data_IF_761733144770
#
_entry.id   IF_761733144770
#
_cell.length_a   1.000
_cell.length_b   1.000
_cell.length_c   1.000
_cell.angle_alpha   90.00
_cell.angle_beta   90.00
_cell.angle_gamma   90.00
#
_symmetry.space_group_name_H-M   'P 1'
#
loop_
_entity.id
_entity.type
_entity.pdbx_description
1 polymer ?
#
# COMPACT_ATOMS: atom_id res chain seq x y z
N UNK A 1 32.75 -8.26 37.84
CA UNK A 1 32.83 -7.03 39.00
C UNK A 1 31.91 -6.96 39.44
N UNK A 2 32.44 -6.31 40.81
CA UNK A 2 31.67 -6.09 41.91
C UNK A 2 30.58 -5.45 41.85
N UNK A 3 29.47 -5.71 42.71
CA UNK A 3 28.14 -4.35 42.48
C UNK A 3 28.57 -3.78 43.75
N UNK A 4 28.22 -2.34 43.82
CA UNK A 4 28.68 -1.17 44.86
C UNK A 4 27.63 -1.29 45.68
N UNK A 5 27.87 -0.82 47.02
CA UNK A 5 26.90 -0.46 47.99
C UNK A 5 26.76 1.37 47.79
N UNK A 6 25.54 1.54 47.77
CA UNK A 6 25.48 2.86 47.87
C UNK A 6 24.84 3.72 49.43
N UNK A 7 26.03 3.95 50.08
CA UNK A 7 26.02 3.95 51.58
C UNK A 7 24.52 5.00 51.77
N UNK A 8 24.39 6.17 51.13
CA UNK A 8 23.06 7.18 51.47
C UNK A 8 22.53 6.73 50.98
N UNK A 9 22.18 6.24 50.26
CA UNK A 9 20.47 5.28 49.75
C UNK A 9 19.78 3.82 50.13
N UNK A 10 21.01 3.41 50.94
CA UNK A 10 21.42 1.93 51.67
C UNK A 10 20.96 1.04 50.41
N UNK A 11 21.43 0.95 49.14
CA UNK A 11 21.00 0.55 48.03
C UNK A 11 22.16 -0.12 47.48
N UNK A 12 21.67 -1.18 46.14
CA UNK A 12 23.45 -1.52 46.00
C UNK A 12 22.88 -0.55 44.19
N UNK A 13 24.22 -1.03 43.72
CA UNK A 13 24.43 -0.84 42.03
C UNK A 13 25.38 -1.49 41.17
N UNK A 14 25.13 -1.75 40.53
CA UNK A 14 25.86 -2.03 39.26
C UNK A 14 26.46 -0.97 38.39
N UNK A 15 27.95 -1.27 38.04
CA UNK A 15 28.48 -0.37 37.37
C UNK A 15 29.49 -1.01 36.10
N UNK A 16 29.32 -1.32 34.98
CA UNK A 16 30.12 -2.60 33.89
C UNK A 16 30.60 -1.67 32.84
N UNK A 17 30.76 -2.29 31.75
CA UNK A 17 31.10 -1.76 30.26
C UNK A 17 30.33 -2.57 29.64
N UNK A 18 29.54 -1.62 28.62
CA UNK A 18 28.96 -3.25 27.75
C UNK A 18 29.06 -2.91 26.06
N UNK A 19 29.90 -3.54 25.35
CA UNK A 19 29.82 -2.35 24.15
C UNK A 19 30.57 -1.71 23.84
N UNK A 20 31.74 -1.26 24.50
CA UNK A 20 32.64 0.55 24.98
C UNK A 20 31.65 1.46 25.59
N UNK A 21 30.87 1.12 26.74
CA UNK A 21 29.82 2.49 26.72
C UNK A 21 29.82 2.13 28.33
N UNK A 22 29.89 2.72 28.95
CA UNK A 22 29.81 3.03 30.57
C UNK A 22 28.40 2.58 31.17
N UNK A 23 28.07 1.60 31.48
CA UNK A 23 26.39 1.58 32.36
C UNK A 23 26.54 1.43 34.05
N UNK A 24 25.76 2.18 34.57
CA UNK A 24 25.17 2.36 35.49
C UNK A 24 23.94 2.35 35.92
N UNK A 25 23.58 1.66 36.42
CA UNK A 25 22.03 1.39 37.26
C UNK A 25 22.19 1.15 38.99
N UNK A 26 20.91 1.91 39.26
CA UNK A 26 20.99 2.04 41.16
C UNK A 26 19.64 1.67 41.60
N UNK A 27 19.83 1.50 42.81
CA UNK A 27 18.35 0.78 43.74
C UNK A 27 17.93 -0.34 43.57
N UNK A 28 19.06 -1.25 43.53
CA UNK A 28 18.74 -2.43 44.00
C UNK A 28 18.68 -2.87 45.46
N UNK A 29 17.71 -3.60 46.02
CA UNK A 29 17.57 -3.76 46.98
C UNK A 29 18.79 -4.67 47.97
N UNK A 30 19.29 -5.58 46.40
CA UNK A 30 20.42 -6.48 47.25
C UNK A 30 21.51 -6.64 46.27
N UNK A 31 22.63 -6.70 46.82
CA UNK A 31 24.04 -7.07 45.91
C UNK A 31 23.89 -8.37 44.92
N UNK A 32 22.99 -9.67 44.85
CA UNK A 32 22.48 -10.13 44.19
C UNK A 32 21.56 -9.50 43.22
N UNK A 33 20.92 -9.01 42.97
CA UNK A 33 20.22 -8.21 42.26
C UNK A 33 20.57 -7.55 41.11
N UNK A 34 22.08 -6.55 41.46
CA UNK A 34 22.13 -6.09 40.98
C UNK A 34 23.33 -6.48 39.71
N UNK A 35 23.63 -8.30 40.29
CA UNK A 35 24.89 -8.59 39.90
C UNK A 35 23.91 -9.34 38.72
N UNK A 36 23.09 -10.04 38.74
CA UNK A 36 21.84 -10.45 38.00
C UNK A 36 21.31 -9.27 37.09
N UNK A 37 20.98 -8.39 37.22
CA UNK A 37 21.19 -7.10 36.54
C UNK A 37 21.75 -7.40 35.33
N UNK A 38 23.17 -7.09 35.37
CA UNK A 38 24.62 -6.89 35.14
C UNK A 38 24.53 -7.94 33.89
N UNK A 39 24.32 -9.27 34.65
CA UNK A 39 24.20 -10.32 34.02
C UNK A 39 23.36 -10.83 33.00
N UNK A 40 22.58 -10.52 32.95
CA UNK A 40 21.45 -10.41 32.34
C UNK A 40 21.85 -9.16 30.97
N UNK A 41 21.77 -7.77 31.74
CA UNK A 41 22.09 -6.56 30.27
C UNK A 41 23.48 -7.49 29.59
N UNK A 42 24.72 -7.98 30.37
CA UNK A 42 25.47 -8.03 29.61
C UNK A 42 24.90 -9.68 28.39
N UNK A 43 24.30 -10.57 28.65
CA UNK A 43 23.73 -11.64 28.61
C UNK A 43 22.76 -11.25 27.08
N UNK A 44 22.03 -10.19 27.56
CA UNK A 44 21.29 -9.47 26.09
C UNK A 44 21.62 -8.96 25.10
N UNK A 45 22.94 -8.01 25.76
CA UNK A 45 23.84 -6.85 24.50
C UNK A 45 25.00 -7.83 23.97
N UNK A 46 25.74 -8.96 24.47
CA UNK A 46 26.61 -9.66 23.93
C UNK A 46 25.70 -10.71 23.20
N UNK A 47 24.76 -11.14 23.43
CA UNK A 47 24.00 -11.74 22.52
C UNK A 47 23.42 -10.94 21.61
N UNK A 48 23.22 -9.85 21.61
CA UNK A 48 22.50 -9.02 20.17
C UNK A 48 23.47 -8.75 19.18
N UNK A 49 25.03 -8.71 19.49
CA UNK A 49 25.80 -9.12 18.72
C UNK A 49 26.02 -10.10 17.95
N UNK A 50 25.78 -11.46 18.02
CA UNK A 50 25.38 -12.83 17.65
C UNK A 50 23.93 -12.80 17.40
N UNK A 51 23.13 -12.11 17.54
CA UNK A 51 21.58 -12.75 16.93
C UNK A 51 21.96 -13.18 15.30
N UNK A 52 21.05 -13.77 15.19
CA UNK A 52 20.62 -14.86 13.80
C UNK A 52 19.53 -13.90 13.31
N UNK A 53 19.45 -13.66 11.67
CA UNK A 53 18.28 -13.13 11.20
C UNK A 53 17.37 -13.15 11.52
N UNK A 54 16.82 -14.86 11.60
CA UNK A 54 15.81 -15.34 11.53
C UNK A 54 14.77 -15.41 12.87
N UNK A 55 15.82 -15.14 14.29
CA UNK A 55 15.99 -14.99 15.53
C UNK A 55 15.10 -13.44 16.10
N UNK A 56 16.02 -12.80 15.19
CA UNK A 56 15.42 -11.39 15.32
C UNK A 56 14.40 -10.84 14.31
N UNK A 57 14.05 -11.92 13.14
CA UNK A 57 12.80 -11.39 12.46
C UNK A 57 11.54 -12.43 13.16
N UNK A 58 11.89 -13.09 13.67
CA UNK A 58 10.48 -13.46 14.91
C UNK A 58 10.32 -12.66 15.78
N UNK A 59 11.34 -12.07 16.48
CA UNK A 59 11.01 -10.57 17.67
C UNK A 59 10.35 -9.43 16.96
N UNK A 60 10.97 -9.07 15.42
CA UNK A 60 10.31 -8.04 14.73
C UNK A 60 9.13 -8.05 14.20
N UNK A 61 8.76 -9.60 13.80
CA UNK A 61 7.34 -9.82 13.46
C UNK A 61 6.19 -10.07 14.63
N UNK A 62 6.45 -9.94 15.68
CA UNK A 62 5.99 -10.01 17.24
C UNK A 62 5.39 -8.61 17.54
N UNK A 63 6.46 -7.79 17.04
CA UNK A 63 5.87 -6.38 17.58
C UNK A 63 5.54 -5.97 16.33
N UNK A 64 5.31 -6.24 15.40
CA UNK A 64 4.83 -6.04 14.21
C UNK A 64 3.21 -6.08 14.35
N UNK A 65 2.79 -7.10 15.23
CA UNK A 65 2.03 -7.87 15.76
C UNK A 65 0.95 -6.25 16.01
N UNK A 66 -0.36 -6.20 15.66
CA UNK A 66 -1.28 -4.69 16.67
C UNK A 66 -0.77 -3.73 15.96
N UNK A 67 0.35 -3.46 15.56
CA UNK A 67 0.65 -2.00 14.09
C UNK A 67 0.41 -2.24 12.32
N UNK A 68 0.70 -3.31 12.02
CA UNK A 68 0.57 -3.29 11.10
C UNK A 68 -1.55 -4.69 10.42
N UNK A 69 -2.00 -4.18 9.65
CA UNK A 69 -2.75 -5.20 9.16
C UNK A 69 -2.47 -6.55 8.78
N UNK A 70 -3.05 -7.27 9.30
CA UNK A 70 -2.66 -8.86 9.15
C UNK A 70 -2.13 -9.15 7.54
N UNK A 71 -2.74 -9.07 6.27
CA UNK A 71 -2.56 -9.16 5.04
C UNK A 71 -0.93 -8.17 4.82
N UNK A 72 -0.51 -7.52 5.81
CA UNK A 72 0.94 -6.68 5.41
C UNK A 72 1.67 -7.94 6.14
N UNK A 73 1.30 -8.59 7.27
CA UNK A 73 2.63 -9.12 8.29
C UNK A 73 2.63 -10.92 7.63
N UNK A 74 1.15 -11.12 6.88
CA UNK A 74 1.09 -11.87 5.73
C UNK A 74 2.38 -11.86 5.02
N UNK A 75 1.93 -11.10 4.13
CA UNK A 75 2.86 -10.56 2.50
C UNK A 75 4.12 -10.24 3.43
N UNK A 76 4.72 -9.59 4.53
CA UNK A 76 6.00 -9.91 5.01
C UNK A 76 6.45 -11.37 5.55
N UNK A 77 6.00 -12.31 6.00
CA UNK A 77 6.34 -13.13 6.24
C UNK A 77 6.57 -14.45 4.80
N UNK A 78 5.83 -14.02 3.82
CA UNK A 78 5.52 -14.40 2.48
C UNK A 78 6.95 -14.19 1.90
N UNK A 79 7.61 -12.83 1.98
CA UNK A 79 9.33 -12.63 1.34
C UNK A 79 10.37 -13.02 2.18
N UNK A 80 10.12 -12.96 3.49
CA UNK A 80 10.91 -13.96 4.71
C UNK A 80 10.74 -14.88 4.34
N UNK A 81 10.03 -15.87 4.19
CA UNK A 81 10.04 -17.65 3.68
C UNK A 81 10.47 -17.98 2.37
N UNK A 82 10.24 -17.06 1.56
CA UNK A 82 10.27 -17.07 -0.17
C UNK A 82 11.77 -17.05 -0.31
N UNK A 83 12.37 -15.38 0.18
CA UNK A 83 13.43 -15.42 -1.05
C UNK A 83 14.43 -15.10 0.67
N UNK A 84 14.43 -14.99 2.20
CA UNK A 84 15.26 -13.95 2.81
C UNK A 84 15.87 -15.36 4.05
N UNK A 85 14.96 -15.95 4.13
CA UNK A 85 15.48 -16.93 4.74
C UNK A 85 16.49 -18.45 4.84
N UNK A 86 16.11 -18.57 3.25
CA UNK A 86 17.12 -19.68 3.01
C UNK A 86 18.38 -19.00 2.67
N UNK A 87 18.91 -17.69 2.10
CA UNK A 87 19.80 -17.10 1.80
C UNK A 87 20.71 -16.61 3.16
N UNK A 88 20.15 -15.90 3.72
CA UNK A 88 20.93 -15.11 5.54
C UNK A 88 19.93 -15.48 6.33
N UNK A 89 18.86 -16.06 6.57
CA UNK A 89 18.25 -16.27 7.77
C UNK A 89 19.32 -16.84 8.93
N UNK A 90 20.03 -17.74 8.49
CA UNK A 90 20.65 -18.41 9.74
C UNK A 90 22.13 -17.53 9.91
N UNK A 91 22.53 -16.87 9.11
CA UNK A 91 23.42 -15.82 9.16
C UNK A 91 23.16 -14.39 10.49
N UNK A 92 24.37 -14.45 11.41
CA UNK A 92 24.70 -13.17 12.23
C UNK A 92 23.98 -11.93 11.28
N UNK A 93 23.27 -11.52 12.26
CA UNK A 93 22.67 -10.05 11.57
C UNK A 93 23.85 -9.27 10.98
N UNK A 94 25.54 -8.98 12.32
CA UNK A 94 26.30 -8.05 12.17
C UNK A 94 27.43 -8.59 10.85
N UNK A 95 27.04 -9.88 10.49
CA UNK A 95 28.20 -10.74 8.96
C UNK A 95 27.05 -10.33 8.24
N UNK A 96 26.32 -9.90 8.12
CA UNK A 96 25.62 -9.87 6.55
C UNK A 96 26.31 -8.56 5.99
N UNK A 97 26.32 -8.84 4.59
CA UNK A 97 27.41 -8.06 3.43
C UNK A 97 26.41 -8.01 2.34
N UNK A 98 27.21 -7.06 1.87
CA UNK A 98 26.09 -6.17 0.45
C UNK A 98 26.47 -7.57 -0.72
N UNK A 99 27.16 -8.18 -0.51
CA UNK A 99 27.54 -9.73 -1.28
C UNK A 99 26.52 -10.07 -1.19
N UNK A 100 26.14 -10.91 0.09
CA UNK A 100 24.72 -11.47 0.33
C UNK A 100 23.75 -10.90 -0.30
N UNK A 101 23.37 -10.10 -0.13
CA UNK A 101 22.19 -9.37 -0.60
C UNK A 101 22.03 -9.24 -2.40
N UNK A 102 23.28 -9.16 -2.68
CA UNK A 102 23.48 -9.16 -3.87
C UNK A 102 23.63 -10.75 -4.44
N UNK A 103 23.65 -11.68 -4.12
CA UNK A 103 24.02 -13.06 -4.46
C UNK A 103 22.93 -13.61 -4.49
N UNK A 104 22.04 -12.74 -3.37
CA UNK A 104 20.52 -13.38 -3.41
C UNK A 104 19.35 -13.00 -4.15
N UNK A 105 19.89 -11.73 -4.81
CA UNK A 105 19.03 -10.93 -5.47
C UNK A 105 19.30 -11.40 -7.05
N UNK A 106 20.92 -11.66 -7.11
CA UNK A 106 20.92 -12.38 -8.75
C UNK A 106 20.15 -13.52 -8.50
N UNK A 107 20.22 -14.58 -7.89
CA UNK A 107 19.13 -15.74 -8.06
C UNK A 107 17.84 -15.67 -8.17
N UNK A 108 17.33 -14.59 -7.84
CA UNK A 108 15.96 -13.97 -7.79
C UNK A 108 16.03 -13.69 -8.78
N UNK A 109 16.36 -12.84 -9.68
CA UNK A 109 16.75 -12.64 -11.19
C UNK A 109 16.61 -13.79 -12.15
N UNK A 110 17.61 -14.32 -12.18
CA UNK A 110 17.75 -16.14 -12.90
C UNK A 110 16.40 -16.69 -12.28
N UNK A 111 15.91 -16.44 -11.30
CA UNK A 111 14.34 -16.93 -11.29
C UNK A 111 13.66 -16.23 -11.60
N UNK A 112 13.87 -15.82 -12.53
CA UNK A 112 12.71 -14.84 -13.17
C UNK A 112 11.75 -13.43 -12.34
N UNK A 113 12.05 -13.35 -11.05
CA UNK A 113 11.54 -12.28 -10.29
C UNK A 113 11.86 -10.70 -10.91
N UNK A 114 11.15 -10.00 -11.06
CA UNK A 114 11.35 -8.72 -11.03
C UNK A 114 12.08 -7.68 -10.12
N UNK A 115 13.37 -6.87 -10.92
CA UNK A 115 13.78 -6.04 -10.04
C UNK A 115 12.79 -5.49 -8.89
N UNK A 116 11.80 -4.96 -8.95
CA UNK A 116 10.56 -4.60 -8.28
C UNK A 116 10.44 -5.13 -7.14
N UNK A 117 10.34 -6.56 -7.37
CA UNK A 117 10.66 -7.79 -6.64
C UNK A 117 11.51 -7.17 -5.24
N UNK A 118 12.69 -7.72 -5.81
CA UNK A 118 13.83 -7.77 -5.26
C UNK A 118 14.26 -6.26 -4.44
N UNK A 119 13.95 -5.45 -4.57
CA UNK A 119 13.20 -3.99 -3.85
C UNK A 119 12.72 -4.23 -2.62
N UNK A 120 11.59 -5.03 -2.86
CA UNK A 120 10.64 -5.23 -1.24
C UNK A 120 11.27 -6.05 -0.89
N UNK A 121 11.97 -7.20 -1.02
CA UNK A 121 12.61 -8.04 -0.21
C UNK A 121 13.90 -7.10 0.05
N UNK A 122 14.35 -6.63 0.19
CA UNK A 122 15.47 -5.59 -0.22
C UNK A 122 14.88 -4.63 1.78
N UNK A 123 13.65 -4.15 0.77
CA UNK A 123 12.81 -3.38 2.07
C UNK A 123 12.40 -4.13 3.51
N UNK A 124 12.42 -5.26 3.08
CA UNK A 124 12.02 -6.05 4.55
C UNK A 124 12.93 -6.13 5.07
N UNK A 125 14.30 -6.56 4.73
CA UNK A 125 15.39 -6.53 5.33
C UNK A 125 16.11 -5.45 6.27
N UNK A 126 15.84 -4.27 5.51
CA UNK A 126 16.41 -3.25 6.05
C UNK A 126 15.59 -2.46 7.23
N UNK A 127 14.43 -2.91 7.10
CA UNK A 127 12.76 -2.75 7.89
C UNK A 127 13.60 -3.51 9.30
N UNK A 128 13.56 -5.04 9.25
CA UNK A 128 13.91 -6.07 10.10
C UNK A 128 15.19 -5.34 10.54
N UNK A 129 16.55 -5.04 10.04
CA UNK A 129 17.84 -4.29 10.89
C UNK A 129 17.38 -3.03 11.54
N UNK A 130 16.89 -2.39 10.48
CA UNK A 130 16.67 -0.78 11.55
C UNK A 130 16.04 -0.96 12.97
N UNK A 131 15.03 -1.76 12.95
CA UNK A 131 14.24 -2.22 14.05
C UNK A 131 15.29 -3.09 15.25
N UNK A 132 15.90 -3.89 14.62
CA UNK A 132 16.98 -4.53 15.15
C UNK A 132 18.24 -3.43 16.11
N UNK A 133 18.40 -2.25 15.06
CA UNK A 133 19.42 -1.25 15.49
C UNK A 133 18.64 -0.44 17.12
N UNK A 134 17.37 -0.36 16.70
CA UNK A 134 16.66 0.07 17.75
C UNK A 134 16.31 -0.08 18.87
N UNK A 135 16.09 -1.64 19.10
CA UNK A 135 16.05 -2.48 20.50
C UNK A 135 16.96 -3.62 20.69
N UNK A 136 17.62 -3.85 19.57
CA UNK A 136 18.91 -4.62 20.29
C UNK A 136 20.33 -4.27 20.11
N UNK A 137 20.36 -3.00 20.05
CA UNK A 137 22.02 -2.42 19.75
C UNK A 137 22.64 -2.38 18.67
N UNK A 138 22.16 -3.10 17.59
CA UNK A 138 22.90 -3.62 16.72
C UNK A 138 23.65 -2.20 15.73
N UNK A 139 24.70 -2.86 15.69
CA UNK A 139 25.89 -1.99 14.88
C UNK A 139 26.66 -2.15 13.85
N UNK A 140 27.20 -1.04 12.87
CA UNK A 140 27.73 -1.55 11.83
C UNK A 140 26.85 -2.22 10.52
N UNK A 141 25.96 -2.67 10.92
CA UNK A 141 25.01 -2.98 9.72
C UNK A 141 24.84 -2.08 8.78
N UNK A 142 25.37 -1.59 7.35
CA UNK A 142 24.31 -0.43 6.57
C UNK A 142 23.19 -0.61 5.91
N UNK A 143 22.54 0.12 5.50
CA UNK A 143 21.16 -0.17 4.79
C UNK A 143 21.67 -0.81 3.25
N UNK A 144 21.36 -1.81 2.96
CA UNK A 144 21.04 -2.26 1.54
C UNK A 144 20.32 -1.19 0.28
N UNK A 145 21.14 -0.91 -0.81
CA UNK A 145 20.76 -0.22 -1.31
C UNK A 145 19.82 -1.27 -2.88
N UNK A 146 18.85 -0.87 -3.00
CA UNK A 146 18.07 -1.47 -4.05
C UNK A 146 18.16 -0.68 -5.64
N UNK A 147 17.80 -1.82 -6.05
CA UNK A 147 18.09 -1.31 -7.87
C UNK A 147 17.28 0.02 -8.60
N UNK A 148 17.76 0.42 -9.74
CA UNK A 148 17.26 1.82 -9.59
C UNK A 148 16.04 1.01 -10.99
N UNK A 149 14.77 1.19 -10.85
CA UNK A 149 13.89 1.50 -11.75
C UNK A 149 12.78 2.12 -11.88
N UNK A 150 12.76 2.07 -13.25
CA UNK A 150 11.91 3.32 -14.28
C UNK A 150 10.29 3.24 -13.91
N UNK A 151 9.86 4.01 -13.49
CA UNK A 151 8.26 4.06 -13.32
C UNK A 151 7.16 3.25 -15.35
N UNK A 152 7.11 2.48 -15.49
CA UNK A 152 6.52 1.68 -16.80
C UNK A 152 5.50 2.91 -17.02
N UNK A 153 5.43 3.64 -17.88
CA UNK A 153 3.85 3.98 -18.50
C UNK A 153 3.29 2.80 -18.60
N UNK A 154 1.93 3.11 -18.12
CA UNK A 154 0.55 2.36 -17.68
C UNK A 154 -0.50 2.69 -18.49
N UNK A 155 -0.71 1.59 -19.88
CA UNK A 155 -1.76 1.95 -20.49
C UNK A 155 -3.17 2.38 -19.99
N UNK A 156 -3.75 3.01 -20.64
CA UNK A 156 -5.00 3.81 -20.12
C UNK A 156 -5.83 3.62 -21.54
N UNK A 157 -7.36 3.38 -21.41
CA UNK A 157 -7.95 2.83 -22.26
C UNK A 157 -9.07 4.47 -22.41
N UNK A 158 -9.63 5.32 -23.51
CA UNK A 158 -10.65 5.93 -23.87
C UNK A 158 -12.06 5.12 -23.45
N UNK A 159 -12.84 6.15 -23.51
CA UNK A 159 -14.66 5.48 -23.24
C UNK A 159 -14.67 5.05 -24.84
N UNK A 160 -14.64 5.09 -25.89
CA UNK A 160 -14.42 4.30 -26.98
C UNK A 160 -13.77 2.55 -26.91
N UNK A 161 -12.60 3.20 -26.52
CA UNK A 161 -12.07 1.20 -26.43
C UNK A 161 -12.56 0.53 -25.30
N UNK A 162 -13.12 1.17 -24.34
CA UNK A 162 -13.55 0.58 -23.23
C UNK A 162 -15.13 0.09 -23.80
N UNK A 163 -15.54 0.39 -24.57
CA UNK A 163 -17.02 0.43 -25.03
C UNK A 163 -16.64 -0.97 -26.00
N UNK A 164 -15.89 -0.33 -26.88
CA UNK A 164 -14.99 -1.94 -27.52
C UNK A 164 -15.05 -3.05 -27.02
N UNK A 165 -14.49 -3.15 -25.48
CA UNK A 165 -14.33 -3.79 -24.87
C UNK A 165 -15.56 -4.48 -23.84
N UNK A 166 -16.45 -3.32 -23.30
CA UNK A 166 -18.05 -4.31 -23.39
C UNK A 166 -18.49 -4.47 -24.08
N UNK A 167 -18.22 -4.32 -25.53
CA UNK A 167 -19.84 -4.90 -26.57
C UNK A 167 -19.15 -6.34 -26.43
N UNK A 168 -18.41 -6.97 -26.13
CA UNK A 168 -17.68 -8.38 -26.55
C UNK A 168 -17.98 -9.27 -25.25
N UNK A 169 -18.72 -8.83 -24.06
CA UNK A 169 -18.66 -9.13 -22.94
C UNK A 169 -20.22 -9.80 -22.80
N UNK A 170 -20.49 -11.09 -22.50
CA UNK A 170 -22.00 -11.64 -22.87
C UNK A 170 -22.24 -11.32 -21.59
N UNK A 171 -21.97 -11.86 -20.88
CA UNK A 171 -22.30 -11.69 -18.84
C UNK A 171 -22.59 -10.85 -18.73
N UNK A 172 -23.41 -10.58 -18.29
CA UNK A 172 -24.40 -8.94 -17.74
C UNK A 172 -23.49 -8.63 -16.08
N UNK A 173 -23.22 -9.94 -15.38
CA UNK A 173 -22.99 -9.42 -14.32
C UNK A 173 -21.12 -8.94 -14.58
N UNK A 174 -20.29 -9.41 -15.10
CA UNK A 174 -19.39 -8.53 -15.52
C UNK A 174 -19.61 -7.73 -16.03
N UNK A 175 -20.26 -7.36 -17.48
CA UNK A 175 -20.64 -6.25 -17.84
C UNK A 175 -20.77 -5.16 -17.19
N UNK A 176 -21.78 -5.11 -15.41
CA UNK A 176 -22.02 -4.41 -14.84
C UNK A 176 -20.24 -4.04 -14.23
N UNK A 177 -19.74 -5.39 -13.47
CA UNK A 177 -18.21 -5.22 -13.00
C UNK A 177 -17.65 -4.14 -13.49
N UNK A 178 -17.45 -4.25 -14.66
CA UNK A 178 -16.35 -3.56 -15.32
C UNK A 178 -16.91 -2.25 -15.57
N UNK A 179 -18.21 -1.80 -15.76
CA UNK A 179 -18.53 -0.59 -15.94
C UNK A 179 -18.56 0.54 -14.52
N UNK A 180 -18.70 -0.42 -13.59
CA UNK A 180 -18.64 0.09 -12.32
C UNK A 180 -17.12 0.24 -12.16
N UNK A 181 -16.03 -0.16 -12.15
CA UNK A 181 -14.35 -0.76 -12.50
C UNK A 181 -13.91 1.04 -12.86
N UNK A 182 -14.53 0.96 -14.44
CA UNK A 182 -14.38 2.19 -15.13
C UNK A 182 -15.37 3.39 -15.09
N UNK A 183 -16.35 3.68 -14.68
CA UNK A 183 -17.17 4.77 -14.51
C UNK A 183 -16.80 5.43 -12.97
N UNK A 184 -16.65 4.25 -12.39
CA UNK A 184 -16.60 4.97 -10.64
C UNK A 184 -14.97 4.88 -10.18
N UNK A 185 -14.12 4.16 -11.06
CA UNK A 185 -13.02 4.37 -10.75
C UNK A 185 -12.84 3.48 -9.40
N UNK A 186 -13.43 2.00 -8.97
CA UNK A 186 -13.36 1.49 -7.44
C UNK A 186 -12.17 1.04 -7.85
N UNK A 187 -11.28 0.59 -6.66
CA UNK A 187 -10.81 -0.87 -6.91
C UNK A 187 -11.24 -1.82 -6.97
N UNK A 188 -10.79 -3.16 -7.60
CA UNK A 188 -10.87 -4.55 -7.33
C UNK A 188 -11.60 -5.17 -6.25
N UNK A 189 -10.52 -4.35 -5.01
CA UNK A 189 -11.35 -4.68 -3.98
C UNK A 189 -12.30 -4.60 -3.07
N UNK A 190 -12.38 -3.43 -3.40
CA UNK A 190 -13.85 -2.09 -3.25
C UNK A 190 -15.14 -2.42 -4.04
N UNK A 191 -14.90 -3.02 -5.09
CA UNK A 191 -15.82 -3.48 -5.87
C UNK A 191 -16.24 -5.08 -5.22
N UNK A 192 -15.26 -5.69 -5.19
CA UNK A 192 -15.91 -7.03 -4.69
C UNK A 192 -16.41 -7.54 -3.21
N UNK A 193 -16.00 -6.39 -2.43
CA UNK A 193 -16.51 -6.18 -1.00
C UNK A 193 -18.23 -5.67 -0.64
N UNK A 194 -18.68 -4.94 -1.96
CA UNK A 194 -19.93 -4.39 -1.89
C UNK A 194 -21.19 -5.08 -1.45
N UNK A 195 -21.82 -5.03 -1.15
CA UNK A 195 -22.90 -5.65 -0.81
C UNK A 195 -24.22 -4.71 -1.19
N UNK A 196 -25.39 -5.84 -1.17
CA UNK A 196 -26.44 -4.66 -1.76
C UNK A 196 -26.95 -3.25 -0.39
N UNK A 197 -26.46 -4.11 0.60
CA UNK A 197 -26.79 -2.55 1.34
C UNK A 197 -26.45 -1.59 0.96
N UNK A 198 -25.17 -1.60 0.52
CA UNK A 198 -23.81 -0.53 0.63
C UNK A 198 -24.41 0.43 -0.50
N UNK A 199 -25.81 0.09 -1.42
CA UNK A 199 -26.41 0.80 -2.71
C UNK A 199 -27.75 1.62 -2.30
N UNK A 200 -27.60 2.70 -2.11
CA UNK A 200 -28.81 3.34 -2.03
C UNK A 200 -28.83 4.54 -2.88
N UNK A 201 -29.63 4.23 -3.60
CA UNK A 201 -30.67 4.50 -5.21
C UNK A 201 -29.28 5.12 -6.03
N UNK A 202 -28.89 5.81 -6.61
CA UNK A 202 -27.61 6.27 -7.09
C UNK A 202 -25.98 6.30 -6.48
N UNK A 203 -26.17 6.08 -5.17
CA UNK A 203 -25.25 5.84 -4.29
C UNK A 203 -24.38 5.23 -3.41
N UNK A 204 -23.37 4.99 -4.27
CA UNK A 204 -22.76 3.25 -3.35
C UNK A 204 -22.29 4.16 -2.23
N UNK A 205 -21.97 3.59 -1.03
CA UNK A 205 -21.22 3.74 0.13
C UNK A 205 -20.13 2.66 0.02
N UNK A 206 -18.81 3.12 -0.11
CA UNK A 206 -17.73 2.51 0.03
C UNK A 206 -17.03 2.42 1.76
N UNK A 207 -17.04 1.16 2.63
CA UNK A 207 -16.28 1.02 3.72
C UNK A 207 -15.85 -0.07 3.54
N UNK A 208 -15.50 -0.74 2.93
CA UNK A 208 -14.78 -2.44 3.08
C UNK A 208 -14.22 -2.87 1.63
N UNK A 209 -13.02 -3.31 1.51
CA UNK A 209 -12.10 -4.05 0.83
C UNK A 209 -12.22 -5.08 0.89
N UNK A 210 -11.87 -6.01 0.14
CA UNK A 210 -12.17 -7.62 0.03
C UNK A 210 -10.74 -8.24 -0.19
N UNK A 211 -9.78 -8.99 0.27
CA UNK A 211 -8.85 -9.44 -0.22
C UNK A 211 -9.47 -10.92 -0.28
N UNK A 212 -8.69 -11.03 -1.55
CA UNK A 212 -8.81 -12.91 -2.44
C UNK A 212 -7.92 -13.22 -1.47
N UNK A 213 -6.82 -13.14 -1.49
CA UNK A 213 -5.78 -13.94 -1.18
C UNK A 213 -5.97 -14.37 0.42
N UNK A 214 -6.84 -13.64 1.30
CA UNK A 214 -6.81 -13.80 2.66
C UNK A 214 -8.82 -14.61 3.13
N UNK A 215 -9.00 -14.43 1.89
CA UNK A 215 -10.47 -14.58 1.91
C UNK A 215 -11.17 -13.89 2.80
N UNK A 216 -10.71 -12.53 3.22
CA UNK A 216 -11.34 -11.37 4.46
C UNK A 216 -12.01 -10.35 3.42
N UNK A 217 -13.05 -9.71 4.63
CA UNK A 217 -13.46 -8.32 4.03
C UNK A 217 -13.20 -7.92 4.96
N UNK A 218 -12.39 -6.12 4.99
CA UNK A 218 -11.31 -5.40 5.56
C UNK A 218 -12.06 -3.98 5.77
N UNK A 219 -11.65 -3.48 6.65
CA UNK A 219 -11.86 -1.43 6.72
C UNK A 219 -10.43 -1.12 5.57
N UNK A 220 -10.93 -0.15 5.13
CA UNK A 220 -9.83 -0.17 4.19
C UNK A 220 -8.86 1.07 4.89
N UNK A 221 -7.67 0.87 4.28
CA UNK A 221 -6.11 1.44 4.56
C UNK A 221 -6.29 2.80 5.22
N UNK A 222 -7.07 3.85 4.72
CA UNK A 222 -6.91 4.59 5.33
C UNK A 222 -8.73 5.08 5.39
N UNK A 223 -8.80 6.45 6.40
CA UNK A 223 -10.23 7.24 6.26
C UNK A 223 -10.35 7.83 5.05
N UNK A 224 -9.74 8.05 4.82
CA UNK A 224 -10.04 8.70 2.89
C UNK A 224 -10.75 7.87 2.17
N UNK A 225 -10.35 6.71 2.45
CA UNK A 225 -10.34 5.49 1.78
C UNK A 225 -12.47 4.82 1.31
N UNK A 226 -12.61 5.24 3.07
CA UNK A 226 -14.36 5.49 3.29
C UNK A 226 -14.84 6.84 2.60
N UNK A 227 -15.89 6.34 1.74
CA UNK A 227 -16.56 7.64 0.78
C UNK A 227 -17.88 6.93 -0.19
N UNK A 228 -18.72 8.55 -0.08
CA UNK A 228 -19.90 7.66 -1.33
C UNK A 228 -19.52 8.39 -2.52
N UNK A 229 -20.11 7.40 -3.57
CA UNK A 229 -19.53 7.86 -5.08
C UNK A 229 -20.81 7.71 -5.71
N UNK A 230 -21.31 8.56 -6.08
CA UNK A 230 -22.92 8.94 -6.72
C UNK A 230 -22.06 8.14 -8.13
N UNK A 231 -23.37 7.16 -8.74
CA UNK A 231 -23.36 6.61 -9.96
C UNK A 231 -24.01 7.48 -10.64
N UNK A 232 -23.09 7.52 -12.05
CA UNK A 232 -24.24 8.12 -13.35
C UNK A 232 -25.64 7.41 -13.74
N UNK A 233 -26.81 7.55 -13.78
CA UNK A 233 -27.76 7.59 -14.37
C UNK A 233 -28.12 6.02 -14.80
N UNK A 234 -27.56 6.12 -16.07
CA UNK A 234 -27.00 4.54 -16.91
C UNK A 234 -26.75 3.62 -16.05
N UNK A 235 -25.69 3.70 -14.68
CA UNK A 235 -24.59 2.84 -14.25
C UNK A 235 -25.64 2.74 -13.15
N UNK A 236 -26.57 3.32 -12.61
CA UNK A 236 -27.43 2.90 -11.45
C UNK A 236 -28.53 2.37 -12.04
N UNK A 237 -29.03 2.24 -12.96
CA UNK A 237 -29.93 1.68 -13.92
C UNK A 237 -28.90 -0.03 -13.80
N UNK A 238 -28.27 0.14 -14.52
CA UNK A 238 -27.91 -1.33 -14.50
C UNK A 238 -27.63 -2.06 -13.37
N UNK A 239 -26.71 -1.12 -12.65
CA UNK A 239 -26.73 -2.15 -11.05
C UNK A 239 -27.60 -2.49 -10.24
N UNK A 240 -28.72 -1.55 -10.31
CA UNK A 240 -30.21 -1.96 -9.95
C UNK A 240 -30.92 -3.08 -10.61
N UNK A 241 -30.70 -3.16 -11.85
CA UNK A 241 -31.47 -4.27 -12.85
C UNK A 241 -30.40 -5.51 -12.42
N UNK A 242 -28.59 -5.47 -12.07
CA UNK A 242 -28.57 -6.98 -11.28
C UNK A 242 -28.93 -6.94 -9.70
N UNK A 243 -29.08 -6.29 -9.30
CA UNK A 243 -29.55 -6.53 -7.92
C UNK A 243 -31.10 -7.44 -8.20
N UNK A 244 -31.69 -6.72 -8.94
CA UNK A 244 -33.39 -7.30 -9.24
C UNK A 244 -33.09 -8.80 -9.80
N UNK A 245 -32.43 -9.15 -10.70
CA UNK A 245 -31.88 -10.39 -10.99
C UNK A 245 -31.72 -11.23 -10.33
N UNK A 246 -31.55 -11.06 -8.99
CA UNK A 246 -31.48 -11.98 -7.38
C UNK A 246 -32.24 -12.67 -6.76
N UNK A 247 -32.47 -13.94 -6.69
CA UNK A 247 -33.66 -14.12 -5.89
C UNK A 247 -33.61 -14.05 -4.17
N UNK A 248 -34.71 -13.06 -3.87
CA UNK A 248 -34.78 -12.48 -2.12
C UNK A 248 -33.81 -11.64 -2.09
N UNK A 249 -32.38 -10.62 -2.74
CA UNK A 249 -31.95 -10.35 -2.27
C UNK A 249 -31.79 -10.06 -0.43
N UNK A 250 -30.78 -10.13 0.33
CA UNK A 250 -30.70 -9.20 1.42
C UNK A 250 -29.83 -7.95 1.60
N UNK A 251 -30.27 -7.57 1.98
CA UNK A 251 -28.55 -6.20 2.21
C UNK A 251 -27.32 -6.84 2.22
N UNK A 252 -27.05 -7.70 2.97
CA UNK A 252 -25.87 -8.27 3.66
C UNK A 252 -25.04 -8.96 2.40
N UNK A 253 -26.15 -9.56 1.71
CA UNK A 253 -25.46 -10.56 0.20
C UNK A 253 -24.66 -9.73 -0.91
N UNK A 254 -23.46 -10.34 -0.78
CA UNK A 254 -22.55 -9.62 -2.00
C UNK A 254 -23.08 -9.17 -3.57
N UNK A 255 -23.19 -8.20 -3.75
CA UNK A 255 -23.55 -7.79 -5.12
C UNK A 255 -23.20 -8.41 -6.21
N UNK A 256 -21.93 -9.08 -6.59
CA UNK A 256 -21.43 -9.80 -7.58
C UNK A 256 -21.31 -11.38 -6.62
N UNK A 257 -21.67 -12.11 -7.39
CA UNK A 257 -21.43 -13.73 -7.09
C UNK A 257 -19.81 -13.90 -7.47
N UNK A 258 -19.10 -13.28 -7.46
CA UNK A 258 -18.08 -13.85 -7.69
C UNK A 258 -16.72 -12.90 -6.57
N UNK A 259 -15.25 -13.70 -6.12
CA UNK A 259 -15.21 -12.85 -5.42
C UNK A 259 -13.61 -12.97 -5.47
N UNK A 260 -13.55 -13.59 -6.95
CA UNK A 260 -11.81 -13.96 -7.14
C UNK A 260 -11.10 -12.67 -8.40
N UNK A 261 -10.33 -11.99 -7.81
CA UNK A 261 -9.91 -10.90 -8.94
C UNK A 261 -9.25 -11.46 -10.55
N UNK A 262 -8.96 -12.73 -10.32
CA UNK A 262 -8.16 -13.15 -11.65
C UNK A 262 -9.73 -13.25 -12.28
N UNK A 263 -10.83 -13.46 -12.36
CA UNK A 263 -12.10 -13.06 -12.71
C UNK A 263 -11.95 -11.95 -14.13
N UNK A 264 -11.46 -11.27 -13.40
CA UNK A 264 -11.10 -9.62 -14.15
C UNK A 264 -10.03 -9.64 -15.40
N UNK A 265 -8.96 -10.18 -14.28
CA UNK A 265 -7.94 -10.69 -15.36
C UNK A 265 -7.88 -11.73 -16.70
N UNK A 266 -9.18 -12.83 -16.20
CA UNK A 266 -9.14 -13.70 -17.30
C UNK A 266 -9.89 -13.14 -19.04
N UNK A 267 -11.15 -12.30 -18.19
CA UNK A 267 -11.91 -11.11 -19.09
C UNK A 267 -11.15 -10.27 -19.63
N UNK A 268 -10.16 -9.45 -19.36
CA UNK A 268 -9.27 -8.74 -19.62
C UNK A 268 -8.56 -9.15 -20.85
N UNK A 269 -7.64 -10.54 -20.40
CA UNK A 269 -6.90 -11.02 -21.40
C UNK A 269 -7.75 -11.48 -22.35
N UNK A 270 -8.63 -12.23 -22.53
CA UNK A 270 -9.78 -12.71 -23.49
C UNK A 270 -10.30 -11.66 -24.42
N UNK A 271 -11.11 -10.29 -23.86
CA UNK A 271 -11.74 -9.86 -24.74
C UNK A 271 -11.25 -8.24 -24.90
N UNK A 272 -9.85 -8.41 -24.42
CA UNK A 272 -9.29 -6.86 -24.64
C UNK A 272 -8.41 -6.84 -26.02
N UNK A 273 -8.59 -7.93 -27.28
CA UNK A 273 -7.38 -8.04 -28.43
C UNK A 273 -7.94 -7.21 -29.03
N UNK A 274 -6.79 -6.54 -30.01
CA UNK A 274 -6.50 -5.26 -30.46
C UNK A 274 -6.48 -3.57 -29.59
N UNK A 275 -6.37 -3.66 -28.37
CA UNK A 275 -6.48 -3.02 -27.59
C UNK A 275 -5.32 -2.61 -26.63
N UNK A 276 -4.78 -1.97 -26.55
CA UNK A 276 -3.26 -1.60 -25.57
C UNK A 276 -4.06 -2.57 -24.54
N UNK A 277 -3.28 -3.83 -23.68
CA UNK A 277 -3.26 -4.03 -22.37
C UNK A 277 -3.31 -3.69 -21.02
N UNK A 278 -4.44 -3.80 -20.51
CA UNK A 278 -4.60 -2.65 -19.19
C UNK A 278 -4.92 -4.13 -18.07
N UNK A 279 -4.62 -4.15 -16.68
CA UNK A 279 -5.14 -4.38 -15.90
C UNK A 279 -6.50 -4.06 -14.94
N UNK A 280 -7.41 -4.71 -14.25
CA UNK A 280 -8.80 -3.89 -13.22
C UNK A 280 -8.05 -2.02 -12.69
N UNK A 281 -7.29 -2.42 -11.78
CA UNK A 281 -6.28 -0.93 -11.55
C UNK A 281 -6.12 -0.43 -12.69
N UNK A 282 -5.89 -0.33 -13.95
CA UNK A 282 -5.41 0.49 -15.02
C UNK A 282 -6.93 1.11 -14.93
N UNK A 283 -8.28 0.29 -15.34
CA UNK A 283 -9.81 0.58 -15.65
C UNK A 283 -9.42 1.92 -14.59
N UNK A 284 -9.45 2.24 -13.58
CA UNK A 284 -9.05 3.24 -12.53
C UNK A 284 -8.40 4.46 -12.87
N UNK A 285 -7.17 3.85 -13.24
CA UNK A 285 -6.58 5.41 -14.07
C UNK A 285 -6.47 5.74 -15.33
N UNK A 286 -7.29 5.44 -15.95
CA UNK A 286 -8.22 5.48 -17.27
C UNK A 286 -9.49 6.37 -16.80
N UNK A 287 -9.92 5.84 -15.93
CA UNK A 287 -10.94 7.02 -14.79
C UNK A 287 -10.42 8.64 -14.82
N UNK A 288 -9.43 8.37 -14.07
CA UNK A 288 -9.11 9.25 -13.29
C UNK A 288 -8.34 10.44 -14.51
N UNK A 289 -7.82 9.89 -15.85
CA UNK A 289 -7.25 10.21 -16.67
C UNK A 289 -8.32 10.82 -17.49
N UNK A 290 -9.59 10.54 -18.03
CA UNK A 290 -10.88 11.02 -18.79
C UNK A 290 -11.56 11.92 -17.92
N UNK A 291 -11.42 11.80 -16.80
CA UNK A 291 -12.26 13.09 -15.81
C UNK A 291 -11.08 14.63 -15.80
N UNK A 292 -9.82 14.52 -15.40
CA UNK A 292 -8.75 15.27 -15.67
C UNK A 292 -8.81 15.87 -16.73
N UNK A 293 -8.59 15.09 -18.12
CA UNK A 293 -9.09 15.54 -19.56
C UNK A 293 -10.02 16.38 -19.55
N UNK A 294 -11.57 15.92 -19.50
CA UNK A 294 -12.47 17.24 -19.15
C UNK A 294 -12.42 17.89 -18.45
N UNK A 295 -11.62 18.35 -17.77
CA UNK A 295 -11.27 19.29 -16.82
C UNK A 295 -12.38 19.25 -15.28
N UNK A 296 -12.00 18.31 -15.16
CA UNK A 296 -12.91 18.06 -13.49
C UNK A 296 -11.20 17.90 -12.48
N UNK A 297 -12.22 19.27 -11.61
CA UNK A 297 -10.73 18.92 -10.53
C UNK A 297 -9.78 18.37 -10.05
N UNK A 298 -8.98 18.25 -9.50
CA UNK A 298 -7.62 17.46 -9.22
C UNK A 298 -8.47 16.93 -7.57
N UNK A 299 -8.59 18.00 -6.96
CA UNK A 299 -9.31 17.73 -5.92
C UNK A 299 -10.59 16.82 -5.41
N UNK A 300 -11.34 16.91 -6.79
CA UNK A 300 -12.94 16.11 -6.75
C UNK A 300 -12.00 14.66 -7.13
N UNK A 301 -11.44 14.92 -8.48
CA UNK A 301 -11.23 13.66 -8.84
C UNK A 301 -10.65 12.67 -7.51
N UNK A 302 -9.85 13.21 -7.03
CA UNK A 302 -8.85 12.59 -6.21
C UNK A 302 -9.80 12.21 -4.60
N UNK A 303 -10.62 12.90 -4.20
CA UNK A 303 -11.67 12.52 -3.34
C UNK A 303 -12.58 11.23 -4.07
N UNK A 304 -13.09 11.59 -5.40
CA UNK A 304 -14.04 10.22 -5.95
C UNK A 304 -12.89 8.90 -5.60
N UNK A 305 -11.77 9.08 -5.86
CA UNK A 305 -10.97 7.63 -5.88
C UNK A 305 -10.99 7.42 -4.60
N UNK A 306 -10.88 8.59 -3.49
CA UNK A 306 -10.38 8.02 -2.21
C UNK A 306 -8.79 7.82 -1.75
N UNK A 307 -7.83 8.97 -2.64
CA UNK A 307 -7.02 9.14 -2.12
C UNK A 307 -6.42 9.62 -0.84
N UNK A 308 -5.72 8.99 -0.03
CA UNK A 308 -5.36 10.31 1.07
C UNK A 308 -4.54 11.59 1.00
N UNK A 309 -4.12 11.66 -0.09
CA UNK A 309 -3.59 12.78 -0.60
C UNK A 309 -3.34 12.85 -2.26
N UNK A 310 -3.96 14.26 -2.86
CA UNK A 310 -4.14 14.64 -4.43
C UNK A 310 -2.68 14.53 -4.77
N UNK A 311 -1.70 14.55 -4.08
CA UNK A 311 -0.20 14.60 -4.74
C UNK A 311 -0.03 12.95 -5.08
N UNK A 312 -0.91 12.05 -4.83
CA UNK A 312 -0.49 10.62 -5.57
C UNK A 312 -1.40 11.09 -6.92
N UNK A 313 -2.70 11.23 -7.19
CA UNK A 313 -3.55 11.86 -8.19
C UNK A 313 -2.60 12.53 -9.37
N UNK A 314 -2.09 13.80 -8.77
CA UNK A 314 -0.88 14.43 -9.63
C UNK A 314 0.31 14.18 -10.06
N UNK A 315 0.68 12.92 -9.44
CA UNK A 315 1.71 12.40 -9.79
C UNK A 315 1.89 11.33 -11.08
N UNK A 316 0.47 10.71 -10.63
CA UNK A 316 0.45 9.33 -11.87
C UNK A 316 -0.02 10.52 -13.12
N UNK A 317 -0.45 11.41 -13.27
CA UNK A 317 -1.33 12.22 -14.43
C UNK A 317 -0.62 13.48 -14.44
N UNK A 318 0.52 14.29 -13.74
CA UNK A 318 1.63 15.21 -14.06
C UNK A 318 1.62 15.41 -16.06
N UNK A 319 1.57 13.89 -16.49
CA UNK A 319 1.93 13.97 -17.86
C UNK A 319 0.91 14.73 -18.65
N UNK A 320 -0.17 14.58 -18.46
CA UNK A 320 -1.89 15.55 -18.69
C UNK A 320 -1.44 16.69 -18.54
N UNK A 321 -0.85 17.66 -17.60
CA UNK A 321 -0.61 18.63 -17.76
C UNK A 321 0.49 19.62 -18.53
N UNK A 322 1.43 19.16 -18.98
CA UNK A 322 2.43 19.18 -19.71
C UNK A 322 2.45 20.35 -21.10
N UNK A 323 1.32 20.69 -21.38
CA UNK A 323 0.86 21.16 -22.54
C UNK A 323 -0.21 22.37 -22.32
N UNK A 324 -0.61 22.53 -21.19
CA UNK A 324 -1.52 23.71 -20.82
C UNK A 324 -1.69 25.31 -20.94
N UNK A 325 -0.05 25.41 -20.91
CA UNK A 325 0.66 26.69 -21.11
C UNK A 325 -0.55 27.95 -21.91
N UNK A 326 -0.07 27.23 -22.88
CA UNK A 326 -1.60 28.47 -24.31
C UNK A 326 -3.21 28.12 -23.88
N UNK A 327 -3.47 27.43 -23.10
CA UNK A 327 -4.91 27.07 -22.59
C UNK A 327 -5.38 27.94 -21.58
N UNK A 328 -3.90 28.04 -20.74
CA UNK A 328 -4.20 28.87 -19.66
C UNK A 328 -3.70 30.63 -20.05
N UNK A 329 -3.34 30.53 -20.82
CA UNK A 329 -2.89 32.36 -21.73
C UNK A 329 -4.39 32.55 -22.47
N UNK A 330 -4.90 31.34 -23.04
CA UNK A 330 -6.39 31.98 -24.06
C UNK A 330 -7.60 31.94 -22.66
N UNK A 331 -7.57 31.36 -21.38
CA UNK A 331 -8.15 31.26 -20.10
C UNK A 331 -8.12 32.67 -19.93
N UNK A 332 -7.03 33.08 -19.57
CA UNK A 332 -6.48 34.94 -18.79
C UNK A 332 -7.29 35.35 -19.96
N UNK A 333 -7.06 35.38 -21.45
CA UNK A 333 -7.69 36.16 -22.30
C UNK A 333 -9.30 36.45 -22.14
N UNK A 334 -10.26 35.14 -21.96
CA UNK A 334 -11.28 34.82 -22.02
C UNK A 334 -11.64 36.14 -20.61
N UNK A 335 -11.35 35.91 -19.53
CA UNK A 335 -11.52 36.61 -18.57
C UNK A 335 -11.64 37.94 -18.31
N UNK A 336 -10.43 38.38 -19.04
CA UNK A 336 -9.74 39.58 -19.25
C UNK A 336 -11.18 40.54 -20.27
N UNK A 337 -11.67 40.06 -21.04
CA UNK A 337 -12.57 40.15 -22.05
C UNK A 337 -13.96 40.31 -21.32
N UNK A 338 -13.84 39.32 -20.64
CA UNK A 338 -15.25 39.59 -19.75
C UNK A 338 -15.65 40.31 -18.84
N UNK A 339 -14.44 40.40 -17.98
CA UNK A 339 -14.22 41.72 -17.05
C UNK A 339 -14.43 43.23 -17.37
N UNK A 340 -13.59 43.16 -18.57
CA UNK A 340 -13.85 44.67 -19.36
C UNK A 340 -15.06 45.14 -20.33
N UNK A 341 -15.77 43.97 -20.42
CA UNK A 341 -17.17 44.00 -20.92
C UNK A 341 -18.44 44.55 -19.64
N UNK A 342 -18.00 43.90 -18.19
CA UNK A 342 -19.03 43.61 -17.08
C UNK A 342 -18.54 45.72 -16.75
N UNK A 343 -17.25 45.87 -16.82
CA UNK A 343 -17.05 47.38 -16.63
C UNK A 343 -17.46 48.50 -17.44
N UNK A 344 -17.40 47.83 -18.83
CA UNK A 344 -18.15 48.87 -19.62
C UNK A 344 -19.91 49.15 -19.38
N UNK A 345 -20.21 48.07 -19.03
CA UNK A 345 -22.08 47.86 -18.45
C UNK A 345 -21.88 48.72 -17.32
N UNK A 346 -21.68 48.48 -16.43
CA UNK A 346 -21.92 49.36 -15.09
C UNK A 346 -21.25 51.22 -15.21
N UNK A 347 -20.74 51.65 -16.55
CA UNK A 347 -20.59 53.08 -16.91
C UNK A 347 -21.91 53.71 -17.35
N UNK A 348 -22.99 52.90 -17.79
CA UNK A 348 -24.22 53.60 -18.32
C UNK A 348 -24.92 52.95 -17.24
#
# INVERSE_FOLDING_TARGET
MPAYKDIERNTWYCSFYCLGKKKVKRGFKTKKAAKEYEDQYKAKMEGASDIKLHVLWDEYMKDCEGVFKESTLIGKQYYYNQFIHAYIGNMKVIDIEAIDIKTMTDNMIEEGRSKKTCNRVIAQINACIRWGKEYYNIKNVEKFKGFRTTVDKRNIWTPEQFDIFLSRIDNFEYYVAFSMLFWLGLRDGELLALTVGDIKGAVITITKTYSYIHRITTTPKTNSSTRDVTMPEFLAEMVHRLIDMKYKPDPSDRLLSFDNPSNFRYYLDRYSYGLPKVTAHDLRHSHASYLLKNNIDLVSVSKRLGHSNPAITLKVYAHSYQNHDMEVAQAINNLKKESDKELKNKKY
#
